data_IF_650297872246
#
_entry.id   IF_650297872246
#
_cell.length_a   1.000
_cell.length_b   1.000
_cell.length_c   1.000
_cell.angle_alpha   90.00
_cell.angle_beta   90.00
_cell.angle_gamma   90.00
#
_symmetry.space_group_name_H-M   'P 1'
#
loop_
_entity.id
_entity.type
_entity.pdbx_description
1 polymer ?
#
# COMPACT_ATOMS: atom_id res chain seq x y z
N UNK A 1 55.24 9.91 -21.58
CA UNK A 1 55.00 8.56 -20.38
C UNK A 1 54.01 8.23 -20.38
N UNK A 2 52.91 7.38 -20.40
CA UNK A 2 51.67 6.85 -20.63
C UNK A 2 51.55 5.47 -19.70
N UNK A 3 51.22 6.07 -18.31
CA UNK A 3 51.12 4.16 -17.35
C UNK A 3 49.64 3.78 -18.02
N UNK A 4 50.24 2.57 -18.13
CA UNK A 4 48.97 2.08 -18.62
C UNK A 4 48.48 1.16 -17.22
N UNK A 5 47.20 1.68 -17.01
CA UNK A 5 46.83 0.55 -15.59
C UNK A 5 46.04 -0.88 -16.07
N UNK A 6 46.73 -1.50 -15.89
CA UNK A 6 46.73 -3.23 -16.26
C UNK A 6 45.85 -3.17 -15.10
N UNK A 7 44.39 -3.64 -15.71
CA UNK A 7 43.27 -4.07 -15.19
C UNK A 7 44.38 -5.58 -14.81
N UNK A 8 44.23 -5.74 -13.26
CA UNK A 8 44.77 -7.38 -13.23
C UNK A 8 43.84 -8.33 -12.71
N UNK A 9 43.68 -9.67 -13.79
CA UNK A 9 42.28 -10.34 -13.45
C UNK A 9 42.99 -10.78 -12.62
N UNK A 10 41.79 -11.21 -11.76
CA UNK A 10 41.70 -11.95 -10.19
C UNK A 10 42.64 -13.59 -10.44
N UNK A 11 43.80 -14.36 -9.36
CA UNK A 11 43.82 -15.42 -9.72
C UNK A 11 42.73 -16.62 -9.69
N UNK A 12 42.42 -17.56 -9.89
CA UNK A 12 41.71 -18.84 -9.43
C UNK A 12 41.78 -19.11 -8.09
N UNK A 13 42.43 -18.90 -7.55
CA UNK A 13 42.96 -19.17 -5.73
C UNK A 13 42.08 -17.98 -5.16
N UNK A 14 42.53 -16.44 -5.61
CA UNK A 14 41.85 -15.31 -4.98
C UNK A 14 40.43 -14.99 -5.44
N UNK A 15 39.99 -16.17 -6.40
CA UNK A 15 38.55 -15.97 -6.80
C UNK A 15 38.08 -17.16 -5.66
N UNK A 16 38.54 -18.19 -5.19
CA UNK A 16 38.15 -18.75 -4.53
C UNK A 16 37.86 -18.25 -2.85
N UNK A 17 39.58 -17.79 -2.62
CA UNK A 17 39.14 -16.99 -1.26
C UNK A 17 38.07 -15.78 -1.02
N UNK A 18 37.56 -15.45 -2.29
CA UNK A 18 37.32 -13.97 -1.85
C UNK A 18 35.54 -15.03 -1.51
N UNK A 19 35.23 -16.15 -2.14
CA UNK A 19 34.14 -17.06 -2.61
C UNK A 19 33.75 -17.49 -0.90
N UNK A 20 35.30 -18.14 -0.51
CA UNK A 20 35.15 -18.57 1.04
C UNK A 20 34.49 -17.47 1.88
N UNK A 21 35.00 -16.33 1.91
CA UNK A 21 34.78 -14.99 2.66
C UNK A 21 33.78 -14.78 2.48
N UNK A 22 32.64 -14.91 1.56
CA UNK A 22 31.44 -14.49 1.33
C UNK A 22 30.50 -15.29 1.57
N UNK A 23 31.16 -16.59 1.79
CA UNK A 23 30.02 -17.78 2.41
C UNK A 23 29.97 -17.63 3.64
N UNK A 24 31.05 -17.18 3.98
CA UNK A 24 31.36 -17.62 5.83
C UNK A 24 30.72 -16.04 6.40
N UNK A 25 30.37 -14.58 5.55
CA UNK A 25 30.16 -13.48 6.19
C UNK A 25 28.30 -14.08 6.07
N UNK A 26 28.06 -14.38 5.17
CA UNK A 26 26.41 -14.84 5.24
C UNK A 26 26.10 -15.84 5.93
N UNK A 27 27.04 -16.86 6.45
CA UNK A 27 26.50 -17.51 7.71
C UNK A 27 26.60 -16.94 8.86
N UNK A 28 27.13 -15.97 8.56
CA UNK A 28 27.69 -15.07 10.20
C UNK A 28 26.31 -14.17 9.81
N UNK A 29 25.62 -13.56 9.53
CA UNK A 29 24.43 -12.75 8.67
C UNK A 29 23.15 -14.09 9.49
N UNK A 30 23.27 -14.88 8.58
CA UNK A 30 21.82 -15.69 9.09
C UNK A 30 22.28 -16.06 10.59
N UNK A 31 23.39 -16.44 11.42
CA UNK A 31 23.07 -16.43 12.98
C UNK A 31 22.95 -15.20 13.64
N UNK A 32 23.07 -14.13 13.04
CA UNK A 32 22.54 -13.13 13.61
C UNK A 32 20.94 -12.99 13.91
N UNK A 33 20.62 -13.36 12.35
CA UNK A 33 19.17 -13.11 12.15
C UNK A 33 18.56 -14.00 13.52
N UNK A 34 18.96 -15.23 12.94
CA UNK A 34 18.19 -16.38 14.10
C UNK A 34 18.30 -15.81 15.87
N UNK A 35 19.55 -15.15 15.70
CA UNK A 35 19.48 -14.92 16.85
C UNK A 35 18.67 -13.51 17.57
N UNK A 36 18.32 -12.63 16.79
CA UNK A 36 17.28 -11.51 16.58
C UNK A 36 15.68 -11.65 16.51
N UNK A 37 15.29 -13.47 16.20
CA UNK A 37 14.08 -13.70 15.71
C UNK A 37 14.17 -15.03 17.35
N UNK A 38 15.05 -15.15 17.90
CA UNK A 38 15.00 -15.61 19.67
C UNK A 38 14.43 -14.32 20.45
N UNK A 39 15.15 -12.90 20.20
CA UNK A 39 14.55 -11.94 20.74
C UNK A 39 13.51 -11.34 20.99
N UNK A 40 12.98 -11.76 20.04
CA UNK A 40 11.41 -11.11 20.06
C UNK A 40 11.00 -11.65 21.02
N UNK A 41 11.29 -12.64 21.07
CA UNK A 41 10.05 -13.15 22.70
C UNK A 41 10.36 -13.05 23.77
N UNK A 42 11.69 -12.20 24.21
CA UNK A 42 11.64 -11.36 25.51
C UNK A 42 11.52 -10.35 25.07
N UNK A 43 10.69 -9.48 26.02
CA UNK A 43 9.85 -8.13 26.24
C UNK A 43 11.34 -7.04 26.25
N UNK A 44 12.37 -7.37 27.08
CA UNK A 44 13.61 -6.48 27.32
C UNK A 44 14.27 -6.07 25.59
N UNK A 45 14.62 -7.17 25.38
CA UNK A 45 15.29 -7.47 23.83
C UNK A 45 14.06 -7.16 22.64
N UNK A 46 12.81 -7.44 22.77
CA UNK A 46 12.21 -7.29 21.44
C UNK A 46 12.27 -6.03 20.65
N UNK A 47 12.23 -4.81 21.02
CA UNK A 47 11.46 -3.61 20.47
C UNK A 47 13.39 -3.61 19.62
N UNK A 48 14.17 -3.87 20.03
CA UNK A 48 15.74 -3.66 19.22
C UNK A 48 15.48 -4.56 18.09
N UNK A 49 15.06 -6.12 18.42
CA UNK A 49 15.31 -7.15 18.01
C UNK A 49 14.26 -6.88 16.02
N UNK A 50 12.87 -6.04 16.70
CA UNK A 50 11.85 -6.03 15.39
C UNK A 50 12.74 -4.74 14.79
N UNK A 51 12.73 -3.93 15.04
CA UNK A 51 13.40 -2.53 14.46
C UNK A 51 14.92 -3.22 13.28
N UNK A 52 15.73 -4.39 14.11
CA UNK A 52 16.78 -4.73 12.91
C UNK A 52 16.58 -5.61 12.57
N UNK A 53 15.46 -6.70 12.30
CA UNK A 53 14.92 -7.41 11.60
C UNK A 53 14.06 -6.51 10.34
N UNK A 54 13.18 -5.68 10.66
CA UNK A 54 12.77 -4.72 9.69
C UNK A 54 13.30 -4.05 8.66
N UNK A 55 14.97 -3.53 9.20
CA UNK A 55 15.88 -3.68 8.17
C UNK A 55 16.08 -4.33 7.28
N UNK A 56 16.65 -5.48 7.45
CA UNK A 56 17.10 -6.77 6.77
C UNK A 56 16.10 -7.23 6.03
N UNK A 57 14.65 -6.86 5.92
CA UNK A 57 13.64 -7.13 5.19
C UNK A 57 14.19 -7.17 3.78
N UNK A 58 15.26 -6.35 3.62
CA UNK A 58 15.44 -5.95 2.00
C UNK A 58 16.72 -6.61 1.23
N UNK A 59 17.37 -7.26 2.18
CA UNK A 59 18.88 -7.80 2.12
C UNK A 59 18.88 -9.40 2.16
N UNK A 60 18.03 -9.96 2.61
CA UNK A 60 17.34 -11.21 3.48
C UNK A 60 16.66 -11.60 2.53
N UNK A 61 15.96 -12.32 1.42
CA UNK A 61 14.49 -13.23 0.70
C UNK A 61 14.14 -14.41 1.28
N UNK A 62 14.48 -14.64 2.38
CA UNK A 62 14.17 -15.70 3.01
C UNK A 62 14.22 -15.38 4.92
N UNK A 63 14.05 -13.95 5.00
CA UNK A 63 13.74 -13.48 6.59
C UNK A 63 12.27 -14.23 6.66
N UNK A 64 11.50 -14.44 5.56
CA UNK A 64 10.08 -14.93 6.22
C UNK A 64 9.95 -15.56 6.57
N UNK A 65 10.67 -16.87 6.13
CA UNK A 65 10.41 -18.44 6.58
C UNK A 65 11.23 -18.33 8.20
N UNK A 66 12.28 -17.65 8.39
CA UNK A 66 13.01 -18.01 9.66
C UNK A 66 11.92 -17.23 10.97
N UNK A 67 11.11 -16.18 10.33
CA UNK A 67 10.25 -15.56 10.92
C UNK A 67 9.08 -16.71 11.36
N UNK A 68 8.53 -17.31 10.06
CA UNK A 68 7.68 -17.91 10.26
C UNK A 68 7.77 -19.48 10.97
N UNK A 69 8.43 -19.72 10.87
CA UNK A 69 8.95 -21.15 11.33
C UNK A 69 9.38 -21.18 12.89
N UNK A 70 9.70 -19.82 13.06
CA UNK A 70 10.30 -19.57 14.59
C UNK A 70 8.56 -20.10 15.58
N UNK A 71 8.80 -20.74 16.13
CA UNK A 71 7.64 -21.16 17.09
C UNK A 71 7.50 -20.24 18.10
N UNK A 72 5.85 -19.78 18.23
CA UNK A 72 5.50 -18.00 19.08
C UNK A 72 5.88 -17.30 18.23
N UNK A 73 6.87 -16.67 17.21
CA UNK A 73 7.41 -15.44 16.85
C UNK A 73 5.88 -14.87 16.03
N UNK A 74 5.50 -15.74 15.18
CA UNK A 74 4.09 -15.22 14.60
C UNK A 74 3.05 -14.61 15.71
N UNK A 75 2.92 -15.02 16.68
CA UNK A 75 1.84 -14.71 17.59
C UNK A 75 2.35 -13.32 18.62
N UNK A 76 3.53 -13.79 19.01
CA UNK A 76 3.83 -12.29 19.74
C UNK A 76 4.08 -10.97 18.43
N UNK A 77 4.06 -11.23 17.43
CA UNK A 77 3.88 -10.08 16.20
C UNK A 77 2.65 -9.73 16.40
N UNK A 78 1.56 -10.76 16.38
CA UNK A 78 0.03 -10.66 16.12
C UNK A 78 -0.27 -9.88 17.46
N UNK A 79 0.06 -10.10 18.83
CA UNK A 79 -0.02 -9.44 20.42
C UNK A 79 0.23 -8.24 20.13
N UNK A 80 1.93 -7.62 19.23
CA UNK A 80 2.13 -6.42 19.58
C UNK A 80 1.15 -5.75 18.47
N UNK A 81 0.63 -6.04 17.10
CA UNK A 81 -0.60 -5.50 16.46
C UNK A 81 -1.22 -5.30 17.26
N UNK A 82 -2.32 -6.01 17.91
CA UNK A 82 -3.75 -6.18 18.92
C UNK A 82 -3.49 -5.05 20.05
N UNK A 83 -2.27 -5.06 20.44
CA UNK A 83 -2.05 -4.22 21.45
C UNK A 83 -2.12 -2.00 21.31
N UNK A 84 -2.24 -2.18 19.75
CA UNK A 84 -2.18 -1.29 19.35
C UNK A 84 -3.87 -0.53 19.32
N UNK A 85 -4.16 -1.33 18.99
CA UNK A 85 -6.24 -1.33 18.71
C UNK A 85 -6.66 0.14 20.20
N UNK A 86 -5.95 -0.59 21.52
CA UNK A 86 -6.78 0.26 22.46
C UNK A 86 -6.26 1.90 22.48
N UNK A 87 -5.16 2.04 21.50
CA UNK A 87 -4.58 3.32 20.97
C UNK A 87 -5.29 4.20 20.22
N UNK A 88 -5.84 3.61 19.33
CA UNK A 88 -6.86 3.93 18.24
C UNK A 88 -7.68 5.07 18.62
N UNK A 89 -9.09 4.40 19.60
CA UNK A 89 -10.09 4.85 19.80
C UNK A 89 -10.35 4.89 21.19
N UNK A 90 -9.85 5.76 22.09
CA UNK A 90 -9.73 7.30 21.88
C UNK A 90 -7.91 7.22 21.55
N UNK A 91 -7.97 8.64 20.74
CA UNK A 91 -6.61 8.55 19.84
C UNK A 91 -5.68 8.74 21.22
N UNK A 92 -4.82 7.97 20.80
CA UNK A 92 -3.30 8.24 22.12
C UNK A 92 -2.56 7.45 21.74
N UNK A 93 -2.46 7.04 19.95
CA UNK A 93 -1.21 6.41 19.70
C UNK A 93 -0.33 7.52 19.25
N UNK A 94 1.43 7.21 20.04
CA UNK A 94 2.24 8.09 19.95
C UNK A 94 3.45 7.56 18.87
N UNK A 95 4.15 8.70 18.11
CA UNK A 95 5.31 7.74 17.12
C UNK A 95 5.70 7.03 17.58
N UNK A 96 6.29 6.91 18.53
CA UNK A 96 7.35 5.17 19.25
C UNK A 96 6.42 4.00 19.22
N UNK A 97 5.34 4.36 19.48
CA UNK A 97 4.42 3.24 19.90
C UNK A 97 3.81 2.73 18.23
N UNK A 98 3.68 3.93 17.08
CA UNK A 98 3.59 3.88 15.83
C UNK A 98 4.44 3.13 15.25
N UNK A 99 6.45 3.13 15.57
CA UNK A 99 7.11 3.29 15.32
C UNK A 99 7.30 1.60 15.40
N UNK A 100 6.93 1.19 16.55
CA UNK A 100 7.22 -0.12 16.65
C UNK A 100 6.23 -1.23 15.72
N UNK A 101 4.75 -0.72 15.79
CA UNK A 101 3.81 -1.39 14.94
C UNK A 101 4.41 -1.42 13.61
N UNK A 102 4.65 -0.80 12.92
CA UNK A 102 5.96 -0.29 11.78
C UNK A 102 6.77 -1.32 11.35
N UNK A 103 6.90 -1.29 12.36
CA UNK A 103 8.61 -2.66 12.29
C UNK A 103 7.83 -4.17 11.94
N UNK A 104 6.57 -4.56 13.45
CA UNK A 104 6.25 -5.42 12.55
C UNK A 104 5.35 -5.64 11.80
N UNK A 105 4.66 -4.78 11.11
CA UNK A 105 3.85 -4.46 9.76
C UNK A 105 4.85 -4.69 8.74
N UNK A 106 6.26 -4.51 9.47
CA UNK A 106 6.84 -4.83 7.70
C UNK A 106 7.43 -5.76 7.81
N UNK A 107 7.76 -6.79 8.81
CA UNK A 107 8.25 -8.37 8.98
C UNK A 107 6.71 -8.93 8.53
N UNK A 108 5.17 -9.00 8.75
CA UNK A 108 4.05 -9.22 8.20
C UNK A 108 4.18 -8.81 6.47
N UNK A 109 4.49 -8.17 5.81
CA UNK A 109 4.62 -7.94 4.68
C UNK A 109 6.17 -8.71 3.94
N UNK A 110 6.63 -8.60 4.62
CA UNK A 110 8.00 -9.67 4.29
C UNK A 110 7.40 -11.38 3.98
N UNK A 111 6.87 -11.66 5.08
CA UNK A 111 5.59 -12.98 5.21
C UNK A 111 5.11 -12.93 4.18
N UNK A 112 3.74 -11.80 3.77
CA UNK A 112 2.98 -11.72 2.92
C UNK A 112 3.67 -12.01 1.70
N UNK A 113 4.70 -11.33 0.98
CA UNK A 113 5.32 -11.56 0.24
C UNK A 113 5.94 -12.27 -0.22
N UNK A 114 6.33 -13.74 0.63
CA UNK A 114 6.96 -14.81 -0.26
C UNK A 114 6.15 -15.94 0.03
N UNK A 115 6.33 -16.39 -1.32
CA UNK A 115 5.79 -17.82 -1.85
C UNK A 115 5.64 -18.77 -0.29
N UNK A 116 6.34 -19.25 -0.11
CA UNK A 116 5.78 -20.25 0.71
C UNK A 116 4.97 -20.39 2.19
N UNK A 117 5.17 -19.08 2.90
CA UNK A 117 4.57 -18.14 4.19
C UNK A 117 2.95 -17.36 3.29
N UNK A 118 3.13 -16.83 2.30
CA UNK A 118 1.86 -16.12 2.09
C UNK A 118 0.37 -16.95 2.27
N UNK A 119 0.52 -18.47 1.31
CA UNK A 119 -0.44 -19.06 1.70
C UNK A 119 -0.93 -19.34 3.50
N UNK A 120 0.06 -20.29 4.04
CA UNK A 120 -0.22 -19.74 5.59
C UNK A 120 -0.95 -18.54 6.67
N UNK A 121 -0.05 -17.60 5.83
CA UNK A 121 -0.33 -16.71 6.37
C UNK A 121 -2.01 -16.34 5.99
N UNK A 122 -2.69 -16.07 4.75
CA UNK A 122 -4.30 -16.46 4.42
C UNK A 122 -4.96 -16.91 5.17
N UNK A 123 -4.56 -18.32 5.73
CA UNK A 123 -4.95 -19.45 6.00
C UNK A 123 -5.16 -19.16 7.34
N UNK A 124 -4.14 -18.29 8.36
CA UNK A 124 -4.38 -18.11 9.35
C UNK A 124 -4.89 -16.51 9.75
N UNK A 125 -5.50 -15.84 9.01
CA UNK A 125 -6.43 -15.37 8.79
C UNK A 125 -5.86 -13.64 9.08
N UNK A 126 -4.45 -13.04 9.00
CA UNK A 126 -3.55 -12.75 9.57
C UNK A 126 -4.17 -11.08 8.93
N UNK A 127 -3.87 -10.94 7.52
CA UNK A 127 -4.56 -9.71 7.18
C UNK A 127 -5.79 -8.77 7.84
N UNK A 128 -7.12 -9.61 8.11
CA UNK A 128 -7.88 -8.91 8.93
C UNK A 128 -7.52 -7.87 10.14
N UNK A 129 -6.51 -8.38 11.02
CA UNK A 129 -6.07 -7.64 11.82
C UNK A 129 -5.37 -6.38 11.27
N UNK A 130 -4.77 -6.41 10.40
CA UNK A 130 -4.52 -4.79 9.99
C UNK A 130 -6.13 -4.00 9.50
N UNK A 131 -6.93 -4.64 9.81
CA UNK A 131 -8.24 -3.75 9.41
C UNK A 131 -8.64 -2.44 10.10
N UNK A 132 -8.25 -2.48 11.46
CA UNK A 132 -8.03 -1.45 12.40
C UNK A 132 -7.47 -0.03 12.39
N UNK A 133 -6.10 -0.67 11.75
CA UNK A 133 -5.69 0.21 10.66
C UNK A 133 -5.59 1.42 9.94
N UNK A 134 -6.26 0.55 8.96
CA UNK A 134 -7.01 0.79 7.80
C UNK A 134 -8.78 1.80 7.86
N UNK A 135 -9.08 1.71 9.18
CA UNK A 135 -10.27 1.96 9.11
C UNK A 135 -10.17 3.41 10.07
N UNK A 136 -8.82 3.60 10.09
CA UNK A 136 -8.87 4.84 11.10
C UNK A 136 -9.20 6.34 10.32
N UNK A 137 -9.62 7.57 10.82
CA UNK A 137 -9.80 8.33 9.60
C UNK A 137 -8.85 9.48 10.69
N UNK A 138 -8.01 9.33 11.48
CA UNK A 138 -6.81 10.28 12.22
C UNK A 138 -6.01 10.50 11.29
N UNK A 139 -5.78 12.01 10.71
CA UNK A 139 -4.58 12.35 9.81
C UNK A 139 -3.39 12.30 10.14
N UNK A 140 -3.06 12.43 11.60
CA UNK A 140 -1.44 12.49 12.38
C UNK A 140 -0.37 11.88 11.62
N UNK A 141 0.52 12.27 12.45
CA UNK A 141 1.54 11.19 11.28
C UNK A 141 1.50 9.66 11.77
N UNK A 142 1.31 9.10 13.59
CA UNK A 142 1.61 8.43 13.82
C UNK A 142 0.35 7.14 13.03
N UNK A 143 -1.03 7.71 13.34
CA UNK A 143 -2.35 6.70 12.36
C UNK A 143 -1.69 6.73 10.87
N UNK A 144 -0.95 7.98 10.13
CA UNK A 144 -1.18 7.51 8.56
C UNK A 144 0.46 6.95 8.18
N UNK A 145 1.40 6.57 9.36
CA UNK A 145 2.09 5.41 9.36
C UNK A 145 2.09 4.00 9.39
N UNK A 146 0.83 3.80 10.48
CA UNK A 146 0.18 2.37 10.97
C UNK A 146 -0.42 1.87 9.30
N UNK A 147 -1.57 2.84 8.87
CA UNK A 147 -2.37 2.74 7.81
C UNK A 147 -1.46 2.29 6.51
N UNK A 148 -0.49 3.13 6.02
CA UNK A 148 0.36 3.23 5.74
C UNK A 148 0.74 1.36 5.05
N UNK A 149 1.62 1.38 6.33
CA UNK A 149 2.39 0.03 6.22
C UNK A 149 1.46 -0.86 6.53
N UNK A 150 0.47 -0.86 6.82
CA UNK A 150 -0.88 -1.91 6.74
C UNK A 150 -0.96 -1.89 5.53
N UNK A 151 -1.38 -0.97 4.24
CA UNK A 151 -1.57 -1.09 3.37
C UNK A 151 -0.80 -1.73 2.39
N UNK A 152 0.72 -1.09 2.59
CA UNK A 152 1.72 -2.04 2.07
C UNK A 152 1.99 -3.77 2.36
N UNK A 153 1.42 -4.38 3.42
CA UNK A 153 1.30 -5.82 3.62
C UNK A 153 0.03 -6.21 2.37
N UNK A 154 -1.27 -5.65 2.55
CA UNK A 154 -2.36 -6.21 1.57
C UNK A 154 -1.43 -5.87 -0.02
N UNK A 155 -0.83 -4.74 0.18
CA UNK A 155 -0.14 -4.28 -1.49
C UNK A 155 0.46 -5.72 -1.80
N UNK A 156 1.58 -6.33 -0.95
CA UNK A 156 2.74 -7.29 -1.15
C UNK A 156 2.22 -8.72 -1.26
N UNK A 157 0.30 -8.53 -0.66
CA UNK A 157 -0.16 -10.30 -1.18
C UNK A 157 -1.19 -9.65 -2.75
N UNK A 158 -1.67 -8.77 -3.50
CA UNK A 158 -2.36 -8.61 -4.33
C UNK A 158 -1.15 -8.39 -5.41
N UNK A 159 0.42 -7.99 -5.59
CA UNK A 159 1.52 -7.88 -6.31
C UNK A 159 1.87 -8.82 -7.06
N UNK A 160 1.28 -9.84 -7.16
CA UNK A 160 1.35 -11.28 -7.76
C UNK A 160 0.26 -11.67 -8.31
N UNK A 161 -0.29 -12.14 -9.53
CA UNK A 161 -1.01 -12.23 -9.64
C UNK A 161 -1.64 -14.34 -9.33
N UNK A 162 -2.39 -13.78 -8.06
CA UNK A 162 -2.73 -14.98 -7.11
C UNK A 162 -3.91 -15.01 -6.85
N UNK A 163 -5.23 -16.06 -7.78
CA UNK A 163 -6.53 -15.68 -7.82
C UNK A 163 -6.98 -16.10 -6.13
N UNK A 164 -6.09 -17.26 -5.43
CA UNK A 164 -6.77 -17.31 -4.05
C UNK A 164 -6.46 -16.05 -3.38
N UNK A 165 -5.30 -15.49 -3.42
CA UNK A 165 -5.49 -13.95 -2.49
C UNK A 165 -6.51 -13.31 -2.88
N UNK A 166 -7.14 -12.80 -4.26
CA UNK A 166 -7.97 -11.84 -4.56
C UNK A 166 -9.34 -12.69 -3.62
N UNK A 167 -9.78 -14.28 -4.11
CA UNK A 167 -10.68 -14.53 -3.60
C UNK A 167 -11.12 -14.43 -1.78
N UNK A 168 -9.97 -14.67 -1.05
CA UNK A 168 -9.66 -14.19 0.29
C UNK A 168 -10.23 -12.68 0.96
N UNK A 169 -9.48 -11.87 -0.32
CA UNK A 169 -9.89 -10.69 0.07
C UNK A 169 -11.22 -10.01 -0.47
N UNK A 170 -11.92 -10.86 -1.18
CA UNK A 170 -13.07 -10.66 -1.81
C UNK A 170 -14.37 -10.62 -0.92
N UNK A 171 -13.96 -11.92 -0.17
CA UNK A 171 -14.72 -12.28 1.30
C UNK A 171 -14.28 -11.30 2.79
N UNK A 172 -13.73 -10.57 2.27
CA UNK A 172 -13.55 -9.17 3.43
C UNK A 172 -13.95 -7.71 3.23
N UNK A 173 -14.12 -7.31 3.82
CA UNK A 173 -13.91 -5.53 4.03
C UNK A 173 -12.94 -4.73 3.08
N UNK A 174 -11.99 -5.43 2.48
CA UNK A 174 -11.20 -4.48 1.94
C UNK A 174 -11.62 -3.33 0.85
N UNK A 175 -12.35 -3.83 0.38
CA UNK A 175 -12.78 -3.03 -1.17
C UNK A 175 -13.56 -1.56 0.09
N UNK A 176 -14.40 -1.47 0.80
CA UNK A 176 -15.09 -0.49 1.37
C UNK A 176 -13.69 0.17 2.05
N UNK A 177 -12.88 -0.25 2.66
CA UNK A 177 -11.92 0.18 4.04
C UNK A 177 -10.80 0.97 2.45
N UNK A 178 -10.51 0.30 1.37
CA UNK A 178 -9.62 1.06 0.41
C UNK A 178 -10.55 2.27 -0.41
N UNK A 179 -11.77 1.93 -0.68
CA UNK A 179 -12.59 3.12 -1.18
C UNK A 179 -12.64 4.78 -0.22
N UNK A 180 -12.86 3.93 1.39
CA UNK A 180 -12.20 4.96 2.02
C UNK A 180 -11.24 5.82 2.24
N UNK A 181 -9.98 5.10 2.21
CA UNK A 181 -8.35 5.72 2.52
C UNK A 181 -8.34 6.40 0.69
N UNK A 182 -9.26 5.82 -0.50
CA UNK A 182 -8.97 6.72 -1.77
C UNK A 182 -9.68 7.83 -1.73
N UNK A 183 -10.27 8.02 -0.77
CA UNK A 183 -11.14 9.31 -1.15
C UNK A 183 -11.23 10.73 0.79
N UNK A 184 -10.04 9.67 1.65
CA UNK A 184 -9.71 10.35 2.40
C UNK A 184 -8.33 10.52 2.97
N UNK A 185 -7.44 9.55 2.62
CA UNK A 185 -6.32 9.50 2.77
C UNK A 185 -5.29 10.47 2.15
N UNK A 186 -3.86 10.62 2.84
CA UNK A 186 -2.70 11.08 2.07
C UNK A 186 -2.72 10.84 0.49
N UNK A 187 -2.26 10.92 -0.02
CA UNK A 187 -1.87 11.19 -1.69
C UNK A 187 -0.77 9.45 -1.88
N UNK A 188 -0.07 9.54 -1.01
CA UNK A 188 0.60 8.01 -0.81
C UNK A 188 -0.32 6.72 -0.41
N UNK A 189 -0.85 7.13 0.43
CA UNK A 189 -2.28 6.07 1.30
C UNK A 189 -3.47 5.69 -0.38
N UNK A 190 -3.99 6.77 -0.70
CA UNK A 190 -4.57 7.29 -1.90
C UNK A 190 -4.36 6.01 -2.84
N UNK A 191 -2.60 6.39 -3.27
CA UNK A 191 -2.00 5.67 -4.38
C UNK A 191 -1.92 3.80 -4.06
N UNK A 192 -1.67 3.72 -2.98
CA UNK A 192 -1.98 2.31 -2.47
C UNK A 192 -3.10 1.31 -2.37
N UNK A 193 -3.88 2.13 -2.14
CA UNK A 193 -5.23 1.84 -1.78
C UNK A 193 -6.00 1.30 -3.32
N UNK A 194 -5.44 2.26 -3.98
CA UNK A 194 -5.93 2.29 -5.63
C UNK A 194 -4.91 1.32 -6.37
N UNK A 195 -4.03 1.21 -6.00
CA UNK A 195 -3.56 -0.05 -6.85
C UNK A 195 -4.33 -1.17 -5.72
N UNK A 196 -4.24 -1.77 -4.90
CA UNK A 196 -4.82 -2.90 -4.13
C UNK A 196 -6.39 -3.00 -5.19
N UNK A 197 -7.23 -2.05 -5.26
CA UNK A 197 -8.21 -1.57 -6.38
C UNK A 197 -7.92 -2.37 -7.35
N UNK A 198 -7.64 -1.90 -8.10
CA UNK A 198 -7.01 -2.06 -9.53
C UNK A 198 -6.30 -3.55 -9.71
N UNK A 199 -5.79 -4.14 -8.71
CA UNK A 199 -5.26 -5.55 -8.81
C UNK A 199 -6.27 -6.84 -8.56
N UNK A 200 -7.52 -6.16 -7.88
CA UNK A 200 -9.08 -7.07 -7.24
C UNK A 200 -9.50 -6.75 -8.72
N UNK A 201 -9.71 -5.35 -9.25
CA UNK A 201 -10.36 -5.41 -11.01
C UNK A 201 -9.69 -5.99 -11.54
N UNK A 202 -7.94 -6.61 -12.14
CA UNK A 202 -7.56 -7.36 -12.89
C UNK A 202 -7.99 -8.31 -12.82
N UNK A 203 -8.00 -9.02 -11.72
CA UNK A 203 -8.78 -10.80 -11.47
C UNK A 203 -10.17 -10.98 -11.91
N UNK A 204 -10.66 -11.76 -12.64
CA UNK A 204 -11.31 -12.05 -13.57
C UNK A 204 -13.10 -12.43 -12.63
N UNK A 205 -12.36 -12.69 -11.20
CA UNK A 205 -13.70 -13.20 -10.45
C UNK A 205 -13.62 -12.04 -9.67
N UNK A 206 -12.62 -10.83 -9.74
CA UNK A 206 -12.87 -9.82 -8.82
C UNK A 206 -13.13 -8.71 -9.53
N UNK A 207 -13.33 -8.42 -11.18
CA UNK A 207 -14.15 -7.84 -11.68
C UNK A 207 -15.55 -8.51 -12.22
N UNK A 208 -16.06 -9.67 -12.01
CA UNK A 208 -17.10 -10.26 -11.82
C UNK A 208 -17.66 -9.31 -10.65
N UNK A 209 -17.12 -9.57 -9.59
CA UNK A 209 -17.73 -9.53 -7.75
C UNK A 209 -17.99 -7.73 -8.06
N UNK A 210 -17.44 -7.17 -8.44
CA UNK A 210 -17.53 -5.88 -8.30
C UNK A 210 -19.03 -4.90 -9.81
N UNK A 211 -18.82 -5.81 -10.49
CA UNK A 211 -19.84 -5.38 -11.57
C UNK A 211 -20.98 -6.47 -11.60
N UNK A 212 -21.43 -7.37 -10.92
CA UNK A 212 -22.43 -8.42 -10.51
C UNK A 212 -23.42 -7.28 -10.01
N UNK A 213 -23.15 -6.46 -8.56
CA UNK A 213 -23.42 -5.43 -7.93
C UNK A 213 -23.77 -4.12 -8.00
N UNK A 214 -24.90 -3.25 -8.72
CA UNK A 214 -24.79 -1.74 -9.42
C UNK A 214 -23.95 -1.37 -8.45
N UNK A 215 -24.59 -1.43 -6.66
CA UNK A 215 -24.13 -0.36 -5.77
C UNK A 215 -22.24 -0.40 -5.68
N UNK A 216 -21.97 -1.88 -5.55
CA UNK A 216 -20.60 -1.92 -5.95
C UNK A 216 -19.89 -0.96 -6.60
N UNK A 217 -20.40 -1.10 -7.95
CA UNK A 217 -19.57 -0.40 -9.23
C UNK A 217 -19.91 1.13 -9.46
N UNK A 218 -21.05 1.62 -8.73
CA UNK A 218 -20.97 2.82 -8.26
C UNK A 218 -20.44 3.73 -7.53
N UNK A 219 -20.22 2.45 -6.30
CA UNK A 219 -19.17 2.92 -5.71
C UNK A 219 -17.62 3.30 -5.59
N UNK A 220 -16.98 2.40 -6.15
CA UNK A 220 -15.89 2.89 -7.03
C UNK A 220 -16.07 3.82 -8.48
N UNK A 221 -16.93 4.05 -8.99
CA UNK A 221 -16.75 4.82 -10.11
C UNK A 221 -17.30 6.07 -9.23
N UNK A 222 -17.35 6.39 -8.41
CA UNK A 222 -17.89 7.36 -7.21
C UNK A 222 -16.63 7.78 -6.92
N UNK A 223 -16.18 7.13 -6.50
CA UNK A 223 -14.24 7.51 -5.77
C UNK A 223 -13.25 7.65 -6.60
N UNK A 224 -13.21 6.92 -7.62
CA UNK A 224 -12.25 7.45 -9.23
C UNK A 224 -12.72 8.52 -9.80
N UNK A 225 -13.86 8.70 -9.62
CA UNK A 225 -14.54 10.42 -10.57
C UNK A 225 -14.02 11.43 -9.43
N UNK A 226 -14.37 11.07 -8.04
CA UNK A 226 -14.06 11.89 -6.67
C UNK A 226 -12.17 12.33 -7.10
N UNK A 227 -11.66 11.61 -7.25
CA UNK A 227 -10.15 11.45 -7.30
C UNK A 227 -9.55 12.41 -8.57
N UNK A 228 -10.19 12.05 -9.48
CA UNK A 228 -9.73 12.47 -11.14
C UNK A 228 -10.07 14.14 -10.95
N UNK A 229 -11.45 14.45 -10.23
CA UNK A 229 -11.77 16.04 -10.01
C UNK A 229 -10.78 16.63 -9.25
N UNK A 230 -9.82 15.93 -8.08
CA UNK A 230 -9.03 16.68 -7.52
C UNK A 230 -7.23 16.69 -7.53
N UNK A 231 -7.50 16.43 -8.92
CA UNK A 231 -6.07 17.00 -9.62
C UNK A 231 -5.15 15.95 -9.16
N UNK A 232 -5.27 14.22 -9.17
CA UNK A 232 -4.08 13.55 -8.63
C UNK A 232 -2.81 13.76 -9.23
N UNK A 233 -1.93 13.20 -8.42
CA UNK A 233 -0.38 12.76 -9.07
C UNK A 233 -0.41 11.68 -10.65
N UNK A 234 0.53 11.78 -11.19
CA UNK A 234 0.37 11.31 -12.63
C UNK A 234 0.98 9.45 -12.17
N UNK A 235 1.13 9.32 -10.63
CA UNK A 235 0.89 7.94 -10.67
C UNK A 235 -0.29 7.69 -9.63
N UNK A 236 -0.88 8.35 -9.69
CA UNK A 236 -1.88 8.24 -9.34
C UNK A 236 -3.40 7.83 -10.14
N UNK A 237 -3.25 8.56 -10.82
CA UNK A 237 -3.80 8.78 -12.33
C UNK A 237 -3.33 7.74 -13.15
N UNK A 238 -2.26 6.70 -13.33
CA UNK A 238 -2.02 5.66 -13.75
C UNK A 238 -2.90 5.02 -13.74
N UNK A 239 -2.95 4.22 -12.29
CA UNK A 239 -3.71 3.50 -11.31
C UNK A 239 -5.13 3.91 -11.49
N UNK A 240 -5.97 4.60 -11.62
CA UNK A 240 -6.79 5.63 -12.03
C UNK A 240 -7.61 5.00 -13.68
N UNK A 241 -6.77 5.55 -14.17
CA UNK A 241 -6.93 4.80 -16.06
C UNK A 241 -6.88 3.55 -16.10
N UNK A 242 -5.84 2.52 -15.28
CA UNK A 242 -6.15 1.22 -15.72
C UNK A 242 -7.32 0.59 -14.99
N UNK A 243 -7.59 1.14 -13.85
CA UNK A 243 -9.17 0.75 -13.02
C UNK A 243 -10.27 0.42 -14.08
N UNK A 244 -9.97 2.12 -14.77
CA UNK A 244 -11.46 2.25 -15.93
C UNK A 244 -11.28 1.37 -16.72
N UNK A 245 -10.21 1.49 -17.35
CA UNK A 245 -10.08 0.26 -18.71
C UNK A 245 -10.90 -1.01 -18.36
N UNK A 246 -10.38 -1.39 -17.18
CA UNK A 246 -10.49 -3.04 -16.85
C UNK A 246 -12.45 -2.98 -16.76
N UNK A 247 -12.75 -1.89 -15.65
CA UNK A 247 -14.17 -1.50 -15.76
C UNK A 247 -14.85 -2.03 -16.98
N UNK A 248 -14.41 -1.29 -18.02
CA UNK A 248 -15.00 -0.99 -19.44
C UNK A 248 -14.91 -2.41 -20.22
N UNK A 249 -13.66 -3.76 -19.76
CA UNK A 249 -13.94 -4.65 -20.25
C UNK A 249 -15.46 -5.82 -20.23
N UNK A 250 -15.89 -5.21 -18.68
CA UNK A 250 -16.83 -5.73 -18.23
C UNK A 250 -18.49 -4.71 -18.80
N UNK A 251 -19.68 -5.72 -19.24
CA UNK A 251 -20.48 -5.15 -20.25
C UNK A 251 -21.27 -3.96 -19.18
N UNK A 252 -21.48 -4.34 -17.82
CA UNK A 252 -22.06 -3.04 -16.85
C UNK A 252 -21.06 -1.99 -16.39
N UNK A 253 -19.87 -2.44 -16.45
CA UNK A 253 -18.74 -1.41 -16.21
C UNK A 253 -18.93 -0.42 -17.26
N UNK A 254 -18.98 -0.95 -18.97
CA UNK A 254 -18.95 -0.16 -19.85
C UNK A 254 -20.29 0.52 -19.85
N UNK A 255 -21.78 0.05 -19.72
CA UNK A 255 -23.23 0.92 -19.61
C UNK A 255 -22.41 2.24 -18.46
N UNK A 256 -22.18 2.35 -17.54
CA UNK A 256 -21.91 3.17 -16.57
C UNK A 256 -20.96 3.99 -16.94
N UNK A 257 -20.37 3.86 -17.70
CA UNK A 257 -18.67 4.45 -18.04
C UNK A 257 -19.40 5.57 -19.07
N UNK A 258 -20.03 4.44 -20.25
CA UNK A 258 -20.53 6.07 -20.92
C UNK A 258 -21.30 6.73 -20.52
N UNK A 259 -22.42 6.60 -19.36
CA UNK A 259 -23.02 7.52 -18.33
C UNK A 259 -22.86 8.56 -17.90
N UNK A 260 -21.71 8.11 -16.81
CA UNK A 260 -21.05 8.61 -15.94
C UNK A 260 -19.49 8.81 -15.68
N UNK A 261 -18.98 8.21 -16.70
CA UNK A 261 -17.11 9.51 -16.79
C UNK A 261 -17.30 10.57 -16.55
N UNK A 262 -16.03 10.74 -15.73
CA UNK A 262 -15.92 12.57 -15.47
C UNK A 262 -15.50 12.95 -16.42
N UNK A 263 -16.16 14.42 -16.41
CA UNK A 263 -15.67 15.37 -17.28
C UNK A 263 -14.53 16.04 -18.01
N UNK A 264 -14.23 15.93 -17.08
CA UNK A 264 -12.37 16.18 -16.69
C UNK A 264 -11.46 15.42 -17.59
N UNK A 265 -11.95 14.09 -17.86
CA UNK A 265 -10.86 12.92 -18.38
C UNK A 265 -11.00 13.74 -20.50
N UNK A 266 -12.02 14.56 -20.48
CA UNK A 266 -12.27 14.79 -21.76
C UNK A 266 -11.80 16.38 -21.82
N UNK A 267 -11.21 17.04 -20.77
CA UNK A 267 -10.71 18.06 -20.47
C UNK A 267 -9.32 18.12 -21.80
N UNK A 268 -8.87 19.17 -22.51
CA UNK A 268 -7.54 19.55 -23.12
C UNK A 268 -6.33 19.72 -21.92
N UNK A 269 -6.61 20.47 -21.43
CA UNK A 269 -5.95 20.87 -20.10
C UNK A 269 -5.35 19.21 -19.27
N UNK A 270 -6.02 18.61 -19.15
CA UNK A 270 -6.37 17.36 -18.77
C UNK A 270 -5.43 16.48 -19.42
N UNK A 271 -5.83 15.98 -20.15
CA UNK A 271 -5.27 15.19 -21.52
C UNK A 271 -3.75 15.92 -21.64
N UNK A 272 -3.43 16.86 -21.73
CA UNK A 272 -1.98 17.22 -21.72
C UNK A 272 -1.12 17.45 -20.64
N UNK A 273 -1.36 16.91 -19.48
CA UNK A 273 -1.23 16.72 -18.38
C UNK A 273 -0.73 15.41 -18.08
N UNK A 274 -0.88 14.62 -18.87
CA UNK A 274 -0.62 13.08 -19.11
C UNK A 274 0.76 12.42 -19.22
N UNK A 275 1.42 12.02 -18.63
CA UNK A 275 2.54 11.16 -19.30
C UNK A 275 1.99 10.58 -20.54
N UNK A 276 2.71 9.90 -21.73
CA UNK A 276 2.46 8.80 -22.82
C UNK A 276 1.79 7.83 -22.75
N UNK A 277 2.00 7.03 -21.23
CA UNK A 277 1.77 6.13 -21.31
C UNK A 277 0.30 6.19 -20.91
N UNK A 278 -0.15 7.00 -19.78
CA UNK A 278 -1.36 7.48 -19.59
C UNK A 278 -2.19 8.07 -20.29
N UNK A 279 -1.94 8.59 -21.10
CA UNK A 279 -2.15 9.36 -22.41
C UNK A 279 -3.24 8.06 -23.99
N UNK A 280 -2.14 6.86 -23.60
CA UNK A 280 -2.79 5.57 -24.24
C UNK A 280 -3.66 4.95 -23.53
N UNK A 281 -3.44 4.97 -22.37
CA UNK A 281 -4.36 4.37 -21.55
C UNK A 281 -6.08 4.96 -21.66
N UNK A 282 -6.22 6.50 -21.27
CA UNK A 282 -7.32 7.17 -22.03
C UNK A 282 -7.86 7.46 -23.45
N UNK A 283 -7.03 7.24 -24.21
CA UNK A 283 -7.32 7.20 -25.85
C UNK A 283 -7.99 5.56 -25.70
N UNK A 284 -7.16 4.59 -25.55
CA UNK A 284 -8.14 2.92 -25.24
C UNK A 284 -9.75 2.97 -24.65
N UNK A 285 -9.54 4.01 -23.57
CA UNK A 285 -10.72 3.77 -22.84
C UNK A 285 -11.78 4.51 -23.58
N UNK A 286 -11.50 5.79 -24.27
CA UNK A 286 -12.50 6.44 -25.32
C UNK A 286 -13.17 5.49 -26.45
N UNK A 287 -12.40 4.72 -27.21
CA UNK A 287 -12.73 4.10 -28.10
C UNK A 287 -13.47 3.26 -27.61
N UNK A 288 -12.93 2.41 -26.52
CA UNK A 288 -13.65 1.25 -26.05
C UNK A 288 -15.38 1.53 -25.45
N UNK A 289 -15.06 3.23 -25.24
CA UNK A 289 -16.54 3.31 -24.61
C UNK A 289 -17.17 3.69 -26.26
N UNK A 290 -16.72 4.36 -26.96
CA UNK A 290 -17.60 4.64 -28.68
C UNK A 290 -17.80 2.98 -29.07
N UNK A 291 -17.78 1.99 -28.52
CA UNK A 291 -17.71 0.95 -29.74
C UNK A 291 -16.32 0.10 -30.40
N UNK A 292 -15.75 1.18 -30.69
CA UNK A 292 -14.53 0.45 -31.28
C UNK A 292 -13.91 -1.15 -30.46
N UNK A 293 -13.71 -1.37 -31.20
CA UNK A 293 -12.46 -2.87 -30.69
C UNK A 293 -11.38 -2.26 -30.31
N UNK A 294 -11.13 -2.04 -28.97
CA UNK A 294 -10.39 -1.52 -28.40
C UNK A 294 -9.29 -2.16 -28.45
N UNK A 295 -7.57 -2.12 -28.97
CA UNK A 295 -6.48 -2.63 -28.67
C UNK A 295 -6.58 -3.62 -27.82
N UNK A 296 -6.39 -4.95 -27.86
CA UNK A 296 -6.09 -5.40 -26.21
C UNK A 296 -4.73 -5.16 -25.59
N UNK A 297 -4.98 -4.00 -24.78
CA UNK A 297 -3.73 -3.26 -24.40
C UNK A 297 -3.31 -4.72 -23.66
N UNK A 298 -2.26 -5.55 -23.59
CA UNK A 298 -2.10 -6.45 -22.79
C UNK A 298 -1.86 -5.91 -21.41
N UNK A 299 -2.42 -6.05 -20.25
CA UNK A 299 -2.66 -5.56 -18.84
C UNK A 299 -1.53 -6.65 -18.26
N UNK A 300 -0.99 -7.60 -18.94
CA UNK A 300 -0.17 -8.31 -18.54
C UNK A 300 2.19 -8.12 -18.57
N UNK A 301 1.89 -7.22 -19.63
CA UNK A 301 3.03 -6.77 -20.00
C UNK A 301 3.63 -5.79 -18.79
N UNK A 302 2.80 -5.11 -18.49
CA UNK A 302 3.29 -3.84 -17.03
C UNK A 302 3.50 -4.74 -16.09
N UNK A 303 3.65 -5.70 -15.43
CA UNK A 303 3.28 -6.37 -14.22
C UNK A 303 4.67 -5.53 -13.41
N UNK A 304 5.28 -5.53 -14.35
CA UNK A 304 7.06 -4.92 -14.12
C UNK A 304 7.22 -3.44 -13.76
N UNK A 305 6.62 -2.60 -14.76
CA UNK A 305 7.09 -1.48 -14.81
C UNK A 305 5.76 -0.18 -13.84
N UNK A 306 5.93 -0.29 -13.15
CA UNK A 306 5.43 0.82 -11.85
C UNK A 306 5.38 0.51 -10.53
N UNK A 307 5.91 -0.61 -10.09
CA UNK A 307 5.83 -0.51 -8.75
C UNK A 307 7.55 -1.30 -9.05
N UNK A 308 8.35 -0.68 -8.93
CA UNK A 308 9.76 -1.11 -8.01
C UNK A 308 9.06 -0.97 -6.21
N UNK A 309 9.73 -2.05 -6.11
CA UNK A 309 8.89 -2.08 -4.89
C UNK A 309 8.98 -0.92 -4.20
N UNK A 310 7.24 -0.98 -3.61
CA UNK A 310 6.80 -0.03 -2.69
C UNK A 310 7.02 -0.44 -1.58
N UNK A 311 8.96 -0.50 -1.06
CA UNK A 311 9.28 -0.19 0.07
C UNK A 311 9.26 1.30 0.99
N UNK A 312 7.83 0.88 1.40
CA UNK A 312 7.75 2.08 2.83
C UNK A 312 9.15 1.96 3.72
N UNK A 313 9.89 2.07 3.15
CA UNK A 313 10.76 2.76 4.09
C UNK A 313 10.87 3.89 4.93
N UNK A 314 10.26 3.51 5.99
CA UNK A 314 9.81 4.66 7.10
C UNK A 314 11.13 4.72 8.09
N UNK A 315 12.33 5.77 7.15
CA UNK A 315 13.32 5.96 8.46
C UNK A 315 13.21 6.58 9.34
N UNK A 316 13.33 5.35 10.46
CA UNK A 316 13.14 5.56 12.07
C UNK A 316 14.25 6.38 12.44
N UNK A 317 15.16 6.50 11.76
CA UNK A 317 16.54 7.28 11.99
C UNK A 317 16.33 8.55 12.72
N UNK A 318 15.81 8.73 13.64
CA UNK A 318 15.38 10.37 14.26
C UNK A 318 16.25 10.45 15.59
N UNK A 319 17.24 10.94 15.40
CA UNK A 319 18.53 11.50 16.15
C UNK A 319 17.52 12.84 17.20
N UNK A 320 16.74 12.38 18.58
CA UNK A 320 16.34 13.22 18.99
C UNK A 320 16.81 15.17 19.50
N UNK A 321 17.09 15.41 17.87
CA UNK A 321 17.37 16.79 17.79
C UNK A 321 17.57 17.23 16.22
N UNK A 322 16.22 17.85 16.14
CA UNK A 322 16.03 18.85 14.79
C UNK A 322 14.23 18.23 14.53
N UNK A 323 13.58 19.74 14.43
CA UNK A 323 12.38 19.88 14.03
C UNK A 323 12.74 19.86 12.45
N UNK A 324 12.65 19.53 11.79
CA UNK A 324 12.96 19.41 10.19
C UNK A 324 12.36 18.03 9.39
N UNK A 325 11.65 18.17 8.87
CA UNK A 325 11.23 17.42 7.69
C UNK A 325 11.98 15.93 7.39
N UNK A 326 10.76 14.73 7.59
CA UNK A 326 10.86 13.78 8.00
C UNK A 326 10.42 13.17 6.40
N UNK A 327 11.00 13.37 5.17
CA UNK A 327 10.77 12.98 3.67
C UNK A 327 10.79 11.41 3.80
N UNK A 328 9.27 11.46 3.18
CA UNK A 328 9.30 9.72 2.93
C UNK A 328 9.69 9.74 1.55
N UNK A 329 11.01 9.24 1.74
CA UNK A 329 11.71 8.41 0.19
C UNK A 329 11.44 7.54 0.32
N UNK A 330 10.59 7.49 -1.37
CA UNK A 330 10.36 5.69 -2.51
C UNK A 330 11.57 5.49 -2.48
N UNK A 331 12.08 4.60 -2.68
CA UNK A 331 13.30 4.38 -3.17
C UNK A 331 12.76 3.64 -4.41
N UNK A 332 13.01 4.47 -5.67
CA UNK A 332 12.51 3.76 -7.23
C UNK A 332 13.34 3.16 -7.58
N UNK A 333 14.69 2.76 -7.50
CA UNK A 333 15.99 2.43 -8.39
C UNK A 333 15.85 0.81 -8.42
N UNK A 334 15.74 0.10 -9.34
CA UNK A 334 16.51 -0.69 -9.83
C UNK A 334 16.10 -0.94 -11.15
N UNK A 335 16.55 -0.12 -12.42
CA UNK A 335 16.74 -0.60 -13.67
C UNK A 335 18.38 0.02 -14.01
N UNK A 336 18.87 -1.01 -14.28
CA UNK A 336 20.48 -1.02 -14.42
C UNK A 336 20.61 -0.01 -15.68
N UNK A 337 19.66 0.78 -16.76
CA UNK A 337 20.37 0.91 -17.92
C UNK A 337 18.93 2.18 -18.15
N UNK A 338 19.87 3.67 -17.48
CA UNK A 338 19.35 4.68 -18.25
C UNK A 338 20.81 5.93 -17.60
N UNK A 339 22.09 5.94 -18.12
CA UNK A 339 23.57 6.83 -18.33
C UNK A 339 22.47 8.41 -19.29
N UNK A 340 21.70 9.33 -18.53
CA UNK A 340 21.20 10.49 -19.34
C UNK A 340 21.78 11.62 -18.29
N UNK A 341 22.84 12.14 -17.74
CA UNK A 341 23.04 13.27 -17.01
C UNK A 341 22.19 14.43 -17.68
N UNK A 342 21.35 14.78 -16.64
CA UNK A 342 20.58 15.67 -17.21
C UNK A 342 21.00 17.25 -15.79
N UNK A 343 21.70 18.42 -16.06
CA UNK A 343 22.03 19.64 -15.56
C UNK A 343 21.06 19.88 -14.54
N UNK A 344 21.47 19.88 -12.97
CA UNK A 344 20.43 20.60 -12.20
C UNK A 344 20.52 22.13 -11.91
N UNK A 345 19.15 23.45 -12.25
CA UNK A 345 19.41 24.24 -12.16
C UNK A 345 19.28 25.00 -10.81
N UNK A 346 20.33 26.02 -10.67
CA UNK A 346 20.58 26.52 -8.90
C UNK A 346 19.64 26.88 -8.79
N UNK A 347 17.96 27.59 -9.27
CA UNK A 347 17.47 28.35 -8.58
C UNK A 347 16.30 28.49 -7.68
N UNK A 348 16.27 26.97 -7.59
CA UNK A 348 14.87 26.53 -6.61
C UNK A 348 15.49 26.36 -5.19
N UNK A 349 16.11 27.06 -4.71
CA UNK A 349 16.99 27.07 -3.75
C UNK A 349 16.33 28.21 -2.46
N UNK A 350 15.33 29.15 -2.99
CA UNK A 350 14.71 30.72 -2.52
C UNK A 350 13.45 30.70 -2.42
N UNK A 351 12.60 29.67 -1.59
CA UNK A 351 11.37 29.76 -1.43
C UNK A 351 10.92 29.41 0.28
N UNK A 352 11.57 29.75 0.58
CA UNK A 352 11.56 28.87 2.15
C UNK A 352 11.61 30.19 3.40
N UNK A 353 11.77 31.42 2.98
CA UNK A 353 11.39 32.44 3.82
C UNK A 353 10.20 32.99 3.87
N UNK A 354 9.24 32.79 3.81
CA UNK A 354 7.75 34.11 4.39
C UNK A 354 7.31 33.48 5.59
N UNK A 355 7.15 34.58 6.44
CA UNK A 355 6.78 34.57 7.74
C UNK A 355 5.32 34.98 7.30
N UNK A 356 4.19 34.33 7.79
CA UNK A 356 2.85 34.86 7.65
C UNK A 356 2.40 35.49 9.32
N UNK A 357 1.64 36.37 9.10
CA UNK A 357 1.49 37.17 10.51
C UNK A 357 -0.05 36.88 10.70
N UNK A 358 -0.42 36.47 12.07
CA UNK A 358 -1.60 35.97 12.58
C UNK A 358 -3.05 37.34 12.67
N UNK A 359 -3.89 36.83 11.75
CA UNK A 359 -5.38 37.65 11.82
C UNK A 359 -6.35 36.81 11.76
N UNK A 360 -7.45 37.24 13.02
CA UNK A 360 -8.61 36.87 13.11
C UNK A 360 -9.69 36.78 11.96
N UNK A 361 -10.10 35.99 11.83
CA UNK A 361 -11.71 36.27 10.77
C UNK A 361 -12.72 35.22 11.15
N UNK A 362 -13.35 35.40 11.60
CA UNK A 362 -14.67 34.21 12.10
C UNK A 362 -15.19 33.71 10.04
N UNK A 363 -14.81 32.82 9.75
CA UNK A 363 -15.47 31.73 8.79
C UNK A 363 -15.75 30.46 9.26
N UNK A 364 -17.00 29.90 8.86
CA UNK A 364 -17.52 28.43 9.16
C UNK A 364 -16.74 27.41 7.95
N UNK A 365 -16.40 26.29 8.81
CA UNK A 365 -15.48 25.72 7.48
C UNK A 365 -16.27 24.41 7.05
N UNK A 366 -15.93 24.42 5.87
CA UNK A 366 -16.94 23.73 4.55
C UNK A 366 -16.61 22.03 5.22
N UNK A 367 -16.31 21.71 6.51
CA UNK A 367 -16.38 20.53 7.19
C UNK A 367 -17.46 20.03 7.04
N UNK A 368 -18.81 20.70 7.76
CA UNK A 368 -20.45 20.26 7.20
C UNK A 368 -21.10 19.94 6.56
N UNK A 369 -20.41 20.16 5.23
CA UNK A 369 -21.35 19.69 3.80
C UNK A 369 -20.60 18.00 3.79
N UNK A 370 -19.74 17.83 3.85
CA UNK A 370 -18.92 16.66 3.76
C UNK A 370 -18.86 15.55 4.63
N UNK A 371 -19.69 16.33 6.10
CA UNK A 371 -19.98 15.31 7.24
C UNK A 371 -21.93 14.89 6.70
N UNK A 372 -22.29 15.49 5.98
CA UNK A 372 -23.61 15.08 5.32
C UNK A 372 -23.67 13.50 4.13
N UNK A 373 -23.05 14.01 3.41
CA UNK A 373 -22.36 13.21 1.91
C UNK A 373 -21.89 11.59 2.77
N UNK A 374 -21.13 11.85 4.01
CA UNK A 374 -20.46 10.51 4.85
C UNK A 374 -21.84 9.89 5.32
N UNK A 375 -22.27 10.56 6.07
CA UNK A 375 -23.44 10.01 6.80
C UNK A 375 -24.21 8.96 5.81
N UNK A 376 -25.05 9.59 5.00
CA UNK A 376 -25.38 9.50 3.60
C UNK A 376 -24.89 8.03 2.94
N UNK A 377 -23.44 7.72 2.71
CA UNK A 377 -22.30 6.84 2.50
C UNK A 377 -22.79 5.70 3.48
N UNK A 378 -21.85 6.27 4.85
CA UNK A 378 -22.90 5.31 5.27
C UNK A 378 -24.00 4.44 6.17
N UNK A 379 -25.18 5.22 5.61
CA UNK A 379 -26.04 4.76 6.18
C UNK A 379 -26.71 4.25 4.44
N UNK A 380 -25.82 4.75 3.47
CA UNK A 380 -26.48 3.56 1.95
C UNK A 380 -25.68 2.64 2.04
N UNK A 381 -24.29 2.20 2.36
CA UNK A 381 -23.48 1.04 2.25
C UNK A 381 -23.16 0.29 3.67
N UNK A 382 -23.55 0.90 4.76
CA UNK A 382 -23.41 0.19 5.78
C UNK A 382 -24.51 -0.16 6.52
N UNK A 383 -25.83 0.48 6.21
CA UNK A 383 -26.63 0.06 6.93
C UNK A 383 -27.68 -0.74 5.89
N UNK A 384 -27.51 -0.69 4.61
CA UNK A 384 -28.62 -1.10 3.63
C UNK A 384 -27.69 -2.43 3.23
N UNK A 385 -26.92 -3.32 4.53
CA UNK A 385 -26.39 -5.02 4.00
C UNK A 385 -25.81 -5.03 3.31
N UNK A 386 -24.95 -4.24 3.15
CA UNK A 386 -23.69 -4.87 2.59
C UNK A 386 -22.82 -5.72 3.52
N UNK A 387 -23.66 -6.09 4.22
CA UNK A 387 -22.81 -7.65 5.09
C UNK A 387 -22.49 -8.53 3.84
N UNK A 388 -21.25 -8.48 3.67
CA UNK A 388 -21.04 -9.49 2.33
C UNK A 388 -19.91 -10.99 3.17
N UNK A 389 -21.00 -10.88 3.93
CA UNK A 389 -20.55 -12.41 4.96
C UNK A 389 -21.29 -13.77 4.02
N UNK A 390 -20.55 -14.60 3.18
CA UNK A 390 -21.47 -16.01 3.00
C UNK A 390 -21.65 -16.74 4.68
N UNK A 391 -22.55 -16.52 4.98
CA UNK A 391 -22.82 -17.36 6.59
C UNK A 391 -22.59 -18.65 5.69
N UNK A 392 -21.55 -18.82 6.84
CA UNK A 392 -20.88 -20.48 7.10
C UNK A 392 -21.95 -20.61 8.87
N UNK A 393 -22.73 -21.75 8.81
CA UNK A 393 -24.11 -21.05 9.78
C UNK A 393 -23.02 -22.04 11.14
N UNK A 394 -22.12 -22.39 11.11
CA UNK A 394 -21.06 -22.73 12.00
C UNK A 394 -20.15 -22.19 12.99
N UNK A 395 -19.75 -20.80 12.66
CA UNK A 395 -18.60 -20.18 13.39
C UNK A 395 -19.72 -18.97 13.82
N UNK A 396 -19.57 -18.61 14.94
CA UNK A 396 -20.89 -17.79 15.39
C UNK A 396 -19.77 -16.81 16.33
N UNK A 397 -19.24 -16.08 15.30
CA UNK A 397 -18.25 -14.52 15.64
C UNK A 397 -18.41 -14.00 14.67
N UNK A 398 -19.42 -12.88 15.13
CA UNK A 398 -19.48 -11.37 14.39
C UNK A 398 -18.51 -10.88 14.62
N UNK A 399 -17.40 -10.46 13.63
CA UNK A 399 -16.63 -9.27 14.08
C UNK A 399 -17.27 -7.37 13.93
N UNK A 400 -18.17 -7.36 14.16
CA UNK A 400 -18.66 -6.35 14.39
C UNK A 400 -19.25 -6.11 15.38
N UNK A 401 -19.56 -7.03 16.47
CA UNK A 401 -20.04 -7.21 17.81
C UNK A 401 -18.78 -6.77 18.88
N UNK A 402 -17.60 -7.38 18.00
CA UNK A 402 -16.12 -6.76 19.31
C UNK A 402 -15.88 -5.05 18.69
N UNK A 403 -16.68 -4.69 17.97
CA UNK A 403 -16.02 -2.76 17.94
C UNK A 403 -17.56 -2.02 18.63
N UNK A 404 -18.54 -2.67 18.48
CA UNK A 404 -19.85 -2.00 19.49
C UNK A 404 -19.82 -2.16 20.90
N UNK A 405 -19.07 -3.43 21.31
CA UNK A 405 -19.50 -3.55 23.02
C UNK A 405 -18.03 -4.79 23.73
N UNK A 406 -16.73 -3.92 23.40
CA UNK A 406 -15.61 -4.51 24.01
C UNK A 406 -16.36 -5.31 25.12
N UNK A 407 -15.72 -6.43 25.91
CA UNK A 407 -16.14 -7.05 26.92
C UNK A 407 -15.58 -5.83 27.97
N UNK A 408 -15.96 -5.83 29.02
CA UNK A 408 -15.69 -4.74 30.38
C UNK A 408 -15.10 -6.32 30.62
N UNK A 409 -13.66 -5.31 31.26
CA UNK A 409 -12.35 -6.33 32.24
C UNK A 409 -13.39 -6.01 33.87
#
# INVERSE_FOLDING_TARGET
MSEQNKLEIPTPQEKQETAKDKELAKEEEIKQIILWVEQIKDESTREKALEELSHKRESLSDLALYIWYSTGTVSILLQEIINIYQLLAPPKLTIAKSNKACSVLALFQCIAAHPETRQPFLQAQIPIFLYPFLNTLNKSKPYEYIRLTALGVIGALVKIDNGEVIQYLLNTEIIPLCLRIMERGSELSKTVACFIVQRILLDENGLKYICEKSIRLNAINTVLSYMIKNKPSSRLVRHILRSYNRLADNEEGRNLLKIKLPSEMKDPNFINSLDESSRKWLQNLHKVLQGERGAAINNNQNGNLGMGNINININMNGNNNMMGNMGMEMNLNNNPNINNSIPMNPNMMMLNQMNLPQNQGYMIPPQQQNDFNYQMYNEQYFNNGIYMGGQNPNNGFNTMDFYRNPPRS
#
